data_IF_444752713960
#
_entry.id   IF_444752713960
#
_cell.length_a   1.000
_cell.length_b   1.000
_cell.length_c   1.000
_cell.angle_alpha   90.00
_cell.angle_beta   90.00
_cell.angle_gamma   90.00
#
_symmetry.space_group_name_H-M   'P 1'
#
loop_
_entity.id
_entity.type
_entity.pdbx_description
1 polymer ?
#
# COMPACT_ATOMS: atom_id res chain seq x y z
N UNK A 1 9.51 -2.66 18.11
CA UNK A 1 10.16 -1.96 17.56
C UNK A 1 10.43 -2.92 16.33
N UNK A 2 10.48 -3.86 16.48
CA UNK A 2 11.51 -5.13 15.06
C UNK A 2 9.73 -5.55 14.13
N UNK A 3 8.86 -5.60 14.79
CA UNK A 3 7.41 -5.84 14.21
C UNK A 3 7.06 -4.31 13.21
N UNK A 4 7.25 -3.46 13.82
CA UNK A 4 6.91 -1.97 13.44
C UNK A 4 7.81 -2.13 11.85
N UNK A 5 9.12 -1.74 12.44
CA UNK A 5 10.22 -1.61 11.52
C UNK A 5 9.80 -3.13 10.15
N UNK A 6 9.53 -4.50 10.57
CA UNK A 6 9.00 -5.57 9.91
C UNK A 6 7.87 -4.77 8.57
N UNK A 7 6.75 -4.24 9.30
CA UNK A 7 5.48 -3.70 8.88
C UNK A 7 6.03 -2.54 7.75
N UNK A 8 7.02 -1.66 8.28
CA UNK A 8 7.35 -0.67 7.04
C UNK A 8 8.01 -1.13 6.04
N UNK A 9 8.52 -2.28 5.78
CA UNK A 9 9.19 -2.33 4.75
C UNK A 9 9.15 -3.17 3.91
N UNK A 10 7.31 -4.02 4.27
CA UNK A 10 6.75 -4.88 3.62
C UNK A 10 6.43 -4.01 2.30
N UNK A 11 6.60 -4.35 1.24
CA UNK A 11 6.16 -4.21 -0.44
C UNK A 11 4.70 -3.80 -0.30
N UNK A 12 3.49 -4.52 0.28
CA UNK A 12 2.18 -5.05 0.61
C UNK A 12 1.78 -4.99 1.33
N UNK A 13 0.64 -4.61 2.09
CA UNK A 13 -0.63 -5.81 2.69
C UNK A 13 -1.21 -5.96 2.51
N UNK A 14 -1.39 -6.50 1.26
CA UNK A 14 -2.02 -7.92 0.79
C UNK A 14 -1.71 -9.11 0.52
N UNK A 15 -2.41 -10.34 1.40
CA UNK A 15 -1.72 -11.69 1.25
C UNK A 15 -2.09 -12.26 -0.28
N UNK A 16 -3.45 -11.66 -0.87
CA UNK A 16 -3.77 -12.63 -1.95
C UNK A 16 -2.81 -11.61 -3.79
N UNK A 17 -2.18 -10.91 -3.02
CA UNK A 17 -1.16 -10.71 -4.23
C UNK A 17 -0.02 -9.85 -3.67
N UNK A 18 1.08 -10.32 -4.94
CA UNK A 18 1.99 -9.63 -4.32
C UNK A 18 3.17 -8.79 -5.75
N UNK A 19 3.48 -7.72 -5.57
CA UNK A 19 4.21 -7.31 -6.65
C UNK A 19 5.31 -7.84 -7.05
N UNK A 20 5.53 -8.11 -8.35
CA UNK A 20 6.71 -8.80 -8.91
C UNK A 20 7.32 -8.20 -9.76
N UNK A 21 8.77 -8.99 -9.76
CA UNK A 21 9.93 -7.92 -10.31
C UNK A 21 9.73 -6.82 -11.62
N UNK A 22 8.87 -7.61 -12.51
CA UNK A 22 8.49 -6.61 -13.71
C UNK A 22 7.85 -5.17 -13.18
N UNK A 23 6.95 -5.48 -12.11
CA UNK A 23 6.19 -4.21 -11.67
C UNK A 23 7.03 -3.38 -11.38
N UNK A 24 8.18 -3.67 -10.65
CA UNK A 24 9.10 -2.79 -10.08
C UNK A 24 10.14 -2.18 -10.99
N UNK A 25 10.62 -2.74 -12.04
CA UNK A 25 11.43 -2.37 -13.39
C UNK A 25 10.49 -1.51 -13.84
N UNK A 26 8.46 -1.70 -14.07
CA UNK A 26 7.95 -0.38 -15.09
C UNK A 26 7.97 0.47 -14.29
N UNK A 27 7.58 0.27 -12.64
CA UNK A 27 7.35 1.54 -11.74
C UNK A 27 9.09 2.15 -12.38
N UNK A 28 10.12 1.94 -12.00
CA UNK A 28 11.15 2.62 -12.06
C UNK A 28 11.79 3.09 -13.63
N UNK A 29 11.12 2.32 -14.43
CA UNK A 29 10.94 2.91 -16.01
C UNK A 29 10.00 4.31 -16.04
N UNK A 30 8.83 4.10 -15.55
CA UNK A 30 7.84 5.57 -14.68
C UNK A 30 8.34 6.49 -14.08
N UNK A 31 8.99 6.49 -13.53
CA UNK A 31 9.88 7.11 -12.34
C UNK A 31 10.82 8.24 -13.14
N UNK A 32 11.82 7.12 -14.29
CA UNK A 32 12.82 7.65 -14.62
C UNK A 32 12.29 8.82 -15.78
N UNK A 33 11.24 8.26 -16.91
CA UNK A 33 10.11 9.06 -17.45
C UNK A 33 9.51 10.36 -16.97
N UNK A 34 9.45 10.25 -15.99
CA UNK A 34 8.74 11.63 -14.87
C UNK A 34 9.81 12.55 -14.83
N UNK A 35 10.68 11.70 -14.42
CA UNK A 35 12.10 12.51 -14.14
C UNK A 35 12.79 13.50 -15.14
N UNK A 36 12.82 12.78 -16.53
CA UNK A 36 13.42 12.99 -17.33
C UNK A 36 12.55 14.21 -18.12
N UNK A 37 11.02 13.93 -17.95
CA UNK A 37 9.91 14.86 -18.65
C UNK A 37 9.95 16.63 -17.83
N UNK A 38 10.22 16.00 -16.19
CA UNK A 38 10.37 17.58 -15.37
C UNK A 38 11.76 18.25 -15.54
N UNK A 39 12.83 17.41 -15.99
CA UNK A 39 13.60 18.51 -16.57
C UNK A 39 13.61 18.63 -17.19
N UNK A 40 13.02 18.03 -18.68
CA UNK A 40 13.43 18.47 -20.19
C UNK A 40 12.12 20.28 -19.71
N UNK A 41 11.14 20.08 -18.81
CA UNK A 41 10.13 21.18 -19.08
C UNK A 41 10.64 22.26 -18.25
N UNK A 42 11.09 21.99 -17.61
CA UNK A 42 11.81 22.90 -16.49
C UNK A 42 13.77 23.48 -16.49
N UNK A 43 13.86 23.28 -18.35
CA UNK A 43 15.41 23.76 -18.82
C UNK A 43 15.12 24.95 -19.17
N UNK A 44 15.86 25.79 -18.50
CA UNK A 44 17.69 26.01 -18.14
C UNK A 44 17.14 25.99 -16.21
N UNK A 45 17.61 23.88 -15.48
CA UNK A 45 17.70 24.29 -14.40
C UNK A 45 19.55 24.22 -14.07
N UNK A 46 19.79 24.43 -12.70
CA UNK A 46 20.95 24.69 -11.85
C UNK A 46 21.20 22.98 -12.05
N UNK A 47 22.25 22.80 -11.56
CA UNK A 47 22.81 21.54 -11.42
C UNK A 47 22.41 21.06 -9.90
N UNK A 48 22.24 21.91 -8.99
CA UNK A 48 21.53 21.50 -7.53
C UNK A 48 20.21 20.97 -7.97
N UNK A 49 19.22 21.91 -9.20
CA UNK A 49 17.94 21.63 -8.92
C UNK A 49 18.18 20.37 -9.88
N UNK A 50 18.22 19.45 -10.27
CA UNK A 50 18.89 18.62 -11.62
C UNK A 50 19.23 17.30 -10.38
N UNK A 51 19.78 17.81 -9.25
CA UNK A 51 20.29 16.76 -8.68
C UNK A 51 19.23 16.34 -7.75
N UNK A 52 18.09 17.61 -7.45
CA UNK A 52 16.70 17.13 -6.68
C UNK A 52 15.78 16.34 -7.51
N UNK A 53 15.65 16.50 -8.80
CA UNK A 53 15.21 15.89 -9.79
C UNK A 53 15.38 14.74 -9.83
N UNK A 54 16.53 14.47 -9.67
CA UNK A 54 16.83 12.96 -9.80
C UNK A 54 16.68 12.09 -8.42
N UNK A 55 16.90 12.82 -7.23
CA UNK A 55 16.75 12.42 -5.78
C UNK A 55 15.26 12.00 -6.17
N UNK A 56 13.86 12.77 -6.36
CA UNK A 56 12.77 12.30 -6.10
C UNK A 56 12.84 11.54 -7.41
N UNK A 57 13.04 11.15 -8.38
CA UNK A 57 12.73 10.05 -9.55
C UNK A 57 13.46 8.74 -8.49
N UNK A 58 14.66 9.04 -7.82
CA UNK A 58 15.02 7.79 -7.07
C UNK A 58 14.07 7.15 -5.98
N UNK A 59 13.55 8.06 -5.66
CA UNK A 59 12.94 7.63 -4.53
C UNK A 59 11.59 7.70 -4.46
N UNK A 60 10.74 7.76 -6.01
CA UNK A 60 9.90 7.41 -6.20
C UNK A 60 10.40 5.89 -7.37
N UNK A 61 11.15 5.49 -7.44
CA UNK A 61 11.36 4.04 -8.07
C UNK A 61 11.56 3.20 -6.73
N UNK A 62 11.93 3.70 -5.63
CA UNK A 62 12.48 2.97 -4.27
C UNK A 62 10.90 2.71 -3.27
N UNK A 63 9.99 4.30 -3.75
CA UNK A 63 8.56 3.80 -3.21
C UNK A 63 7.84 1.95 -3.59
N UNK A 64 8.26 1.73 -4.94
CA UNK A 64 7.87 0.50 -5.53
C UNK A 64 8.37 -0.78 -4.46
N UNK A 65 9.63 -0.56 -4.38
CA UNK A 65 10.47 -1.90 -3.39
C UNK A 65 9.34 -1.44 -1.91
N UNK A 66 10.24 -0.21 -1.38
CA UNK A 66 9.81 -0.21 -0.16
C UNK A 66 8.93 0.97 0.16
N UNK A 67 7.52 0.75 0.43
CA UNK A 67 6.77 1.84 -0.22
C UNK A 67 7.01 3.28 1.03
N UNK A 68 6.76 2.86 2.39
CA UNK A 68 7.36 3.93 3.13
C UNK A 68 8.68 4.45 3.58
N UNK A 69 9.43 3.95 3.13
CA UNK A 69 11.13 4.56 2.85
C UNK A 69 11.09 5.10 1.82
N UNK A 70 10.39 5.09 0.61
CA UNK A 70 9.99 5.41 -0.87
C UNK A 70 9.25 6.74 -0.41
N UNK A 71 8.40 6.92 0.13
CA UNK A 71 7.52 8.03 0.72
C UNK A 71 7.61 8.97 1.38
N UNK A 72 8.88 8.87 2.60
CA UNK A 72 8.92 10.03 3.26
C UNK A 72 10.16 9.92 2.79
N UNK A 73 11.50 9.46 2.00
CA UNK A 73 12.41 10.22 1.25
C UNK A 73 11.68 11.21 0.54
N UNK A 74 10.86 10.65 -0.38
CA UNK A 74 10.12 11.51 -1.51
C UNK A 74 9.56 13.05 -1.15
N UNK A 75 9.39 12.83 0.18
CA UNK A 75 8.65 13.99 0.87
C UNK A 75 10.02 14.66 1.48
N UNK A 76 10.87 14.44 2.33
CA UNK A 76 12.03 14.85 2.20
C UNK A 76 12.38 15.67 1.43
N UNK A 77 12.65 14.96 0.09
CA UNK A 77 13.31 15.47 -0.98
C UNK A 77 12.57 17.04 -1.58
N UNK A 78 11.39 16.38 -1.83
CA UNK A 78 10.87 17.97 -2.12
C UNK A 78 10.67 18.98 -0.81
N UNK A 79 10.22 18.92 0.58
CA UNK A 79 10.64 20.07 1.31
C UNK A 79 12.44 20.21 1.11
N UNK A 80 13.17 19.47 1.27
CA UNK A 80 14.75 20.32 0.91
C UNK A 80 14.56 20.87 -0.26
N UNK A 81 14.06 20.55 -1.51
CA UNK A 81 14.14 21.21 -3.08
C UNK A 81 13.70 22.33 -2.76
N UNK A 82 12.70 22.70 -2.21
CA UNK A 82 11.64 23.71 -2.04
C UNK A 82 12.72 24.78 -1.17
N UNK A 83 13.06 24.14 -0.05
CA UNK A 83 13.98 25.33 0.91
C UNK A 83 15.32 25.49 -0.06
N UNK A 84 15.72 25.07 -0.61
CA UNK A 84 17.19 25.19 -1.15
C UNK A 84 17.36 25.83 -2.71
N UNK A 85 16.06 25.73 -3.08
CA UNK A 85 15.60 26.59 -4.98
C UNK A 85 14.24 27.89 -4.44
N UNK A 86 14.62 28.09 -3.62
CA UNK A 86 13.80 29.92 -3.51
C UNK A 86 13.49 30.43 -4.99
N UNK A 87 14.65 30.12 -5.71
CA UNK A 87 15.04 31.46 -6.56
C UNK A 87 14.78 30.77 -8.02
N UNK A 88 14.45 29.15 -7.89
CA UNK A 88 13.95 28.68 -9.48
C UNK A 88 12.36 27.76 -9.28
N UNK A 89 12.34 28.00 -10.20
CA UNK A 89 10.98 27.24 -10.45
C UNK A 89 11.35 25.53 -10.31
N UNK A 90 11.40 25.22 -9.33
CA UNK A 90 11.20 23.88 -8.91
C UNK A 90 10.29 23.22 -8.75
N UNK A 91 9.70 22.27 -9.20
CA UNK A 91 8.22 21.63 -9.06
C UNK A 91 8.17 19.94 -8.75
N UNK A 92 8.84 19.44 -7.42
CA UNK A 92 8.37 18.19 -7.11
C UNK A 92 7.50 18.19 -6.24
N UNK A 93 6.58 19.01 -6.46
CA UNK A 93 5.23 18.52 -5.58
C UNK A 93 4.43 17.53 -5.89
N UNK A 94 4.35 16.89 -7.10
CA UNK A 94 3.80 15.52 -7.80
C UNK A 94 4.52 14.45 -7.11
N UNK A 95 5.63 14.46 -6.84
CA UNK A 95 6.42 13.06 -6.09
C UNK A 95 5.36 12.62 -4.85
N UNK A 96 5.00 13.51 -4.03
CA UNK A 96 4.54 13.07 -2.57
C UNK A 96 2.97 12.66 -3.10
N UNK A 97 2.24 12.94 -4.32
CA UNK A 97 1.34 12.62 -4.71
C UNK A 97 1.50 11.39 -5.20
N UNK A 98 2.55 10.83 -6.04
CA UNK A 98 2.49 9.71 -6.84
C UNK A 98 2.69 8.88 -5.14
N UNK A 99 3.50 8.71 -4.76
CA UNK A 99 3.99 8.06 -3.61
C UNK A 99 3.22 7.72 -2.85
N UNK A 100 2.02 8.37 -2.29
CA UNK A 100 0.42 8.45 -2.02
C UNK A 100 -0.25 7.16 -2.93
N UNK A 101 -0.18 7.75 -3.99
CA UNK A 101 -0.81 6.58 -5.05
C UNK A 101 -0.43 5.24 -4.78
N UNK A 102 0.92 5.05 -4.70
CA UNK A 102 1.76 3.76 -4.92
C UNK A 102 1.32 3.05 -3.24
N UNK A 103 1.14 4.09 -2.20
CA UNK A 103 0.95 3.27 -0.69
C UNK A 103 -0.94 2.78 -0.75
N UNK A 104 -1.77 3.84 -1.22
CA UNK A 104 -2.69 3.68 -1.40
C UNK A 104 -3.50 2.00 -2.46
N UNK A 105 -2.60 2.06 -3.69
CA UNK A 105 -2.60 0.94 -4.32
C UNK A 105 -2.20 -0.61 -3.88
N UNK A 106 -1.18 0.19 -2.76
CA UNK A 106 -0.99 -1.48 -2.09
C UNK A 106 -1.44 -2.39 -0.76
N UNK A 107 -2.37 -1.41 -0.44
CA UNK A 107 -3.31 -1.54 0.33
C UNK A 107 -3.18 -1.07 2.53
N UNK A 108 -1.95 0.02 2.17
CA UNK A 108 -1.49 0.73 2.91
C UNK A 108 -2.61 1.51 4.07
N UNK A 109 -2.49 2.22 4.88
CA UNK A 109 -3.78 2.82 5.47
C UNK A 109 -3.94 4.40 5.02
N UNK A 110 -4.85 4.54 4.71
CA UNK A 110 -5.47 6.01 3.78
C UNK A 110 -4.86 7.09 4.19
N UNK A 111 -5.16 7.03 5.60
CA UNK A 111 -4.79 8.34 6.73
C UNK A 111 -3.33 8.50 6.50
N UNK A 112 -2.42 7.82 6.82
CA UNK A 112 -0.90 8.52 6.59
C UNK A 112 -0.52 8.54 5.19
N UNK A 113 -1.09 7.89 4.39
CA UNK A 113 -0.94 8.19 2.95
C UNK A 113 -1.33 9.70 1.92
N UNK A 114 -2.68 9.87 2.85
CA UNK A 114 -3.12 10.99 2.77
C UNK A 114 -1.88 12.25 3.16
N UNK A 115 -1.74 12.03 4.30
CA UNK A 115 -1.48 13.32 5.30
C UNK A 115 0.26 13.27 4.56
N UNK A 116 0.55 12.81 3.27
CA UNK A 116 1.76 13.57 2.57
C UNK A 116 1.10 14.19 1.22
N UNK A 117 -0.15 14.12 0.92
CA UNK A 117 -0.90 14.92 0.12
C UNK A 117 -0.99 16.31 0.76
N UNK A 118 -1.65 16.43 1.78
CA UNK A 118 -1.48 17.27 2.72
C UNK A 118 -0.10 18.17 3.28
N UNK A 119 0.90 17.64 3.10
CA UNK A 119 2.38 18.09 3.65
C UNK A 119 2.84 18.68 2.46
N UNK A 120 2.68 17.91 0.71
CA UNK A 120 2.71 18.66 -0.19
C UNK A 120 2.22 19.61 -0.74
N UNK A 121 1.11 20.08 -0.26
CA UNK A 121 -0.08 21.12 -0.27
C UNK A 121 0.75 22.22 0.18
N UNK A 122 0.88 22.15 1.86
CA UNK A 122 0.92 23.10 2.83
C UNK A 122 2.90 23.51 2.27
N UNK A 123 3.81 22.63 1.59
CA UNK A 123 4.85 23.36 0.90
C UNK A 123 4.85 23.86 -0.31
N UNK A 124 3.90 23.71 -0.98
CA UNK A 124 3.56 24.55 -2.34
C UNK A 124 3.01 25.63 -2.25
N UNK A 125 2.08 25.86 -0.58
CA UNK A 125 1.47 27.31 -0.46
C UNK A 125 2.29 28.13 0.21
N UNK A 126 3.74 27.62 1.07
CA UNK A 126 4.88 28.14 1.70
C UNK A 126 5.35 28.77 0.17
N UNK A 127 5.72 27.70 -0.68
CA UNK A 127 6.90 28.02 -2.08
C UNK A 127 6.46 29.54 -2.70
N UNK A 128 4.87 29.02 -2.99
CA UNK A 128 4.18 30.29 -3.13
C UNK A 128 4.11 31.50 -2.70
N UNK A 129 4.62 31.22 -1.71
CA UNK A 129 3.96 32.79 -0.44
C UNK A 129 5.97 33.27 -0.39
N UNK A 130 6.95 32.31 -0.03
CA UNK A 130 7.86 33.01 -0.10
C UNK A 130 9.03 32.80 -1.32
N UNK A 131 8.63 32.04 -2.10
CA UNK A 131 9.66 31.93 -3.28
C UNK A 131 9.61 32.57 -4.57
N UNK A 132 8.88 33.72 -4.24
CA UNK A 132 9.19 34.86 -5.11
C UNK A 132 9.11 34.76 -6.73
N UNK A 133 9.18 33.50 -6.91
CA UNK A 133 9.72 32.94 -8.19
C UNK A 133 7.96 32.65 -9.50
N UNK A 134 7.22 33.85 -9.30
CA UNK A 134 6.57 34.11 -10.26
C UNK A 134 5.44 33.09 -11.03
N UNK A 135 5.18 31.94 -10.41
CA UNK A 135 4.59 30.63 -10.62
C UNK A 135 3.43 31.05 -10.02
N UNK A 136 2.51 31.04 -10.87
CA UNK A 136 0.76 30.79 -10.50
C UNK A 136 0.42 29.89 -9.54
N UNK A 137 0.12 30.05 -8.33
CA UNK A 137 -0.52 29.32 -7.20
C UNK A 137 -1.51 28.02 -8.41
N UNK A 138 -2.16 28.67 -9.12
CA UNK A 138 -3.03 28.23 -10.06
C UNK A 138 -2.74 27.00 -10.66
N UNK A 139 -1.65 27.35 -11.39
CA UNK A 139 -1.07 26.65 -12.46
C UNK A 139 -0.63 25.13 -11.57
N UNK A 140 0.32 25.50 -10.26
CA UNK A 140 0.81 24.39 -9.84
C UNK A 140 -0.07 23.41 -9.01
N UNK A 141 -1.20 24.25 -8.53
CA UNK A 141 -2.34 23.70 -8.00
C UNK A 141 -3.35 22.71 -8.92
N UNK A 142 -3.61 23.36 -9.85
CA UNK A 142 -3.98 22.28 -11.01
C UNK A 142 -3.66 21.06 -11.61
N UNK A 143 -1.93 21.52 -11.81
CA UNK A 143 -1.02 20.08 -12.48
C UNK A 143 -1.37 19.36 -11.22
N UNK A 144 -1.10 19.84 -9.67
CA UNK A 144 -1.18 18.46 -9.06
C UNK A 144 -2.61 18.02 -8.58
N UNK A 145 -3.25 18.61 -8.93
CA UNK A 145 -5.08 18.03 -8.94
C UNK A 145 -5.53 17.37 -9.93
N UNK A 146 -4.83 17.70 -11.68
CA UNK A 146 -5.26 16.55 -12.50
C UNK A 146 -4.22 16.01 -12.52
N UNK A 147 -2.84 15.83 -12.57
CA UNK A 147 -2.00 14.81 -12.46
C UNK A 147 -1.48 13.85 -10.64
N UNK A 148 -1.46 14.04 -9.72
CA UNK A 148 -1.73 13.66 -8.80
C UNK A 148 -3.14 12.95 -8.13
N UNK A 149 -4.30 14.09 -8.48
CA UNK A 149 -5.77 13.61 -8.10
C UNK A 149 -5.93 12.35 -8.81
N UNK A 150 -5.44 12.36 -10.67
CA UNK A 150 -5.70 11.19 -11.07
C UNK A 150 -4.76 9.95 -10.57
N UNK A 151 -3.96 9.87 -10.47
CA UNK A 151 -2.88 9.03 -9.64
C UNK A 151 -3.66 8.74 -8.63
N UNK A 152 -3.99 9.31 -7.70
CA UNK A 152 -4.51 8.68 -6.30
C UNK A 152 -6.12 8.29 -6.75
N UNK A 153 -7.17 8.23 -7.66
CA UNK A 153 -8.08 8.09 -8.37
C UNK A 153 -8.34 6.79 -9.05
N UNK A 154 -6.78 6.43 -9.84
CA UNK A 154 -6.52 5.32 -9.95
C UNK A 154 -6.24 4.33 -9.61
N UNK A 155 -5.56 4.37 -8.44
CA UNK A 155 -5.00 3.73 -7.13
C UNK A 155 -5.88 3.26 -5.92
N UNK A 156 -6.65 4.12 -5.71
CA UNK A 156 -8.01 3.43 -5.31
C UNK A 156 -8.74 2.55 -6.29
N UNK A 157 -8.93 2.62 -7.31
CA UNK A 157 -9.92 1.85 -8.57
C UNK A 157 -9.46 0.66 -8.53
N UNK A 158 -7.82 0.41 -8.39
CA UNK A 158 -6.82 -0.38 -8.63
C UNK A 158 -7.40 -1.09 -6.97
N UNK A 159 -7.12 -0.40 -5.80
CA UNK A 159 -7.34 -1.24 -4.59
C UNK A 159 -8.75 -1.55 -4.18
N UNK A 160 -9.78 -0.83 -4.79
CA UNK A 160 -11.13 -1.40 -4.73
C UNK A 160 -11.28 -3.24 -5.05
N UNK A 161 -11.03 -3.72 -6.19
CA UNK A 161 -10.80 -4.94 -6.47
C UNK A 161 -10.20 -5.91 -5.12
N UNK A 162 -8.92 -5.64 -4.76
CA UNK A 162 -7.96 -6.37 -3.91
C UNK A 162 -8.69 -6.06 -2.58
N UNK A 163 -9.17 -5.23 -2.31
CA UNK A 163 -9.08 -5.38 -0.75
C UNK A 163 -11.25 -6.08 -1.23
N UNK A 164 -11.94 -6.24 -1.94
CA UNK A 164 -12.44 -7.19 -1.98
C UNK A 164 -12.10 -9.19 -2.54
N UNK A 165 -10.92 -9.31 -2.84
CA UNK A 165 -10.71 -10.55 -2.75
C UNK A 165 -10.28 -10.72 -1.81
N UNK A 166 -9.32 -9.78 -0.72
CA UNK A 166 -8.79 -9.88 0.07
C UNK A 166 -10.20 -10.27 1.86
N UNK A 167 -11.00 -9.76 1.19
CA UNK A 167 -12.27 -9.94 2.59
C UNK A 167 -13.23 -11.37 2.24
N UNK A 168 -13.65 -11.45 0.63
CA UNK A 168 -13.88 -12.79 0.74
C UNK A 168 -12.91 -14.22 0.95
N UNK A 169 -11.71 -14.00 0.31
CA UNK A 169 -10.74 -15.44 0.95
C UNK A 169 -10.82 -15.15 2.68
N UNK A 170 -10.81 -14.09 3.34
CA UNK A 170 -11.15 -14.31 4.85
C UNK A 170 -12.42 -14.69 5.21
N UNK A 171 -13.48 -14.55 4.65
CA UNK A 171 -14.70 -15.06 4.84
C UNK A 171 -15.03 -16.38 4.77
N UNK A 172 -13.87 -16.57 3.44
CA UNK A 172 -13.95 -17.93 3.25
C UNK A 172 -13.29 -19.23 4.05
N UNK A 173 -12.14 -18.74 4.60
CA UNK A 173 -11.53 -19.31 5.39
C UNK A 173 -12.32 -19.46 6.92
N UNK A 174 -12.94 -18.69 7.18
CA UNK A 174 -13.80 -18.52 8.23
C UNK A 174 -15.31 -19.53 7.81
N UNK A 175 -15.53 -19.47 6.76
CA UNK A 175 -16.79 -21.15 6.68
C UNK A 175 -16.32 -22.16 6.55
N UNK A 176 -14.74 -21.92 6.46
CA UNK A 176 -14.02 -23.53 6.07
C UNK A 176 -13.57 -24.11 7.23
N UNK A 177 -13.45 -23.54 8.08
CA UNK A 177 -13.23 -23.29 9.91
C UNK A 177 -14.54 -23.61 10.64
N UNK A 178 -15.51 -23.54 10.21
CA UNK A 178 -16.72 -23.36 10.84
C UNK A 178 -17.33 -24.68 10.34
N UNK A 179 -17.59 -25.16 9.13
CA UNK A 179 -17.52 -26.60 8.24
C UNK A 179 -16.72 -27.43 9.02
N UNK A 180 -15.65 -27.81 9.26
CA UNK A 180 -14.45 -28.11 10.04
C UNK A 180 -14.87 -28.60 11.20
N UNK A 181 -15.10 -27.56 11.82
CA UNK A 181 -15.94 -27.65 13.42
C UNK A 181 -17.10 -28.60 13.01
N UNK A 182 -17.93 -28.10 12.78
CA UNK A 182 -19.52 -28.97 12.46
C UNK A 182 -18.84 -30.48 12.43
N UNK A 183 -18.21 -30.34 10.93
CA UNK A 183 -18.02 -32.20 11.25
C UNK A 183 -17.15 -33.06 11.87
N UNK A 184 -16.20 -32.03 12.92
CA UNK A 184 -15.52 -32.78 13.59
C UNK A 184 -16.79 -33.54 14.99
N UNK A 185 -17.47 -32.22 15.37
CA UNK A 185 -18.51 -32.47 16.30
C UNK A 185 -19.80 -33.83 16.16
N UNK A 186 -20.08 -34.07 14.29
CA UNK A 186 -21.35 -34.44 14.53
C UNK A 186 -20.18 -35.88 14.27
N UNK A 187 -19.07 -35.91 13.54
CA UNK A 187 -18.06 -37.43 13.85
C UNK A 187 -18.02 -37.47 15.39
N UNK A 188 -17.80 -37.06 16.24
CA UNK A 188 -17.53 -36.94 17.75
C UNK A 188 -18.69 -37.92 18.09
N UNK A 189 -20.00 -37.36 18.04
CA UNK A 189 -21.28 -37.25 18.54
C UNK A 189 -21.97 -38.78 17.72
N UNK A 190 -21.43 -39.20 16.79
CA UNK A 190 -21.54 -40.46 16.00
C UNK A 190 -20.78 -41.80 16.73
N UNK A 191 -19.65 -41.26 16.81
CA UNK A 191 -18.68 -42.11 17.57
C UNK A 191 -19.41 -42.46 18.82
N UNK A 192 -19.46 -41.72 19.50
CA UNK A 192 -20.00 -41.79 20.98
C UNK A 192 -21.27 -42.41 21.14
N UNK A 193 -22.62 -41.98 20.33
CA UNK A 193 -23.64 -43.04 20.12
C UNK A 193 -23.13 -44.54 19.57
N UNK A 194 -22.16 -44.50 18.92
CA UNK A 194 -22.18 -45.97 18.38
C UNK A 194 -21.80 -46.87 19.43
N UNK A 195 -20.62 -45.99 19.99
CA UNK A 195 -19.71 -46.89 21.15
C UNK A 195 -20.64 -47.32 22.57
N UNK A 196 -21.77 -46.22 22.64
CA UNK A 196 -22.52 -46.35 23.88
C UNK A 196 -23.43 -47.45 23.39
N UNK A 197 -24.23 -47.47 22.47
CA UNK A 197 -24.65 -48.62 21.82
C UNK A 197 -23.66 -50.05 21.70
N UNK A 198 -22.85 -49.89 21.79
CA UNK A 198 -22.32 -51.58 21.48
C UNK A 198 -21.77 -51.53 22.86
N UNK A 199 -21.35 -50.81 23.73
CA UNK A 199 -21.16 -51.23 25.22
C UNK A 199 -22.86 -51.81 25.82
N UNK A 200 -23.78 -51.27 25.29
CA UNK A 200 -25.28 -51.91 25.83
C UNK A 200 -25.51 -52.83 25.42
N UNK A 201 -25.08 -53.12 24.33
CA UNK A 201 -25.23 -54.33 23.69
C UNK A 201 -24.22 -55.68 23.97
N UNK A 202 -22.83 -55.05 24.55
CA UNK A 202 -22.44 -56.37 25.59
C UNK A 202 -22.86 -56.32 26.57
N UNK A 203 -23.18 -55.58 27.20
CA UNK A 203 -23.67 -55.59 28.49
C UNK A 203 -25.08 -56.73 28.68
N UNK A 204 -26.05 -56.29 27.65
CA UNK A 204 -27.20 -56.79 27.56
C UNK A 204 -26.92 -58.36 26.98
N UNK A 205 -26.12 -58.68 26.46
CA UNK A 205 -25.19 -60.32 25.97
C UNK A 205 -24.89 -61.27 27.23
N UNK A 206 -24.15 -59.95 28.37
CA UNK A 206 -23.21 -60.55 29.19
C UNK A 206 -24.37 -61.08 30.29
N UNK A 207 -25.57 -60.34 30.81
CA UNK A 207 -26.77 -59.99 31.52
C UNK A 207 -27.33 -61.60 30.82
N UNK A 208 -27.78 -62.18 29.90
CA UNK A 208 -28.47 -63.06 29.14
C UNK A 208 -27.78 -64.54 29.57
N UNK A 209 -26.34 -64.38 29.30
CA UNK A 209 -25.54 -65.71 29.35
C UNK A 209 -24.70 -65.19 30.76
N UNK A 210 -25.40 -65.45 31.99
CA UNK A 210 -23.94 -64.88 33.26
C UNK A 210 -23.56 -66.23 33.60
N UNK A 211 -23.14 -67.49 33.08
CA UNK A 211 -22.52 -68.74 33.41
C UNK A 211 -21.65 -68.69 32.53
N UNK A 212 -20.75 -67.89 31.53
CA UNK A 212 -19.84 -68.15 31.18
C UNK A 212 -18.68 -66.86 31.82
#
# INVERSE_FOLDING_TARGET
VADILAGLLQPTRYTTWRPTWRLHLAHAFLAALITLFSIAMTWPLSSIAVLFEIAGGLALALCSRFPWPGAVLGAAVTWAGTVALTDVPFSPGIIPWLCTAILVARGFSRMPAYSLVVFSLVIMIADVQWGGAGTSWFSLLQVSLLAGGGAITLAELIRSPRDQAERSLHTYRESMERQRLLVVTELHDTVVRDLTHAVMTAEQARLAHPED
#
